data_IF_118823759116
#
_entry.id   IF_118823759116
#
_cell.length_a   1.000
_cell.length_b   1.000
_cell.length_c   1.000
_cell.angle_alpha   90.00
_cell.angle_beta   90.00
_cell.angle_gamma   90.00
#
_symmetry.space_group_name_H-M   'P 1'
#
loop_
_entity.id
_entity.type
_entity.pdbx_description
1 polymer ?
#
# COMPACT_ATOMS: atom_id res chain seq x y z
N UNK A 1 -21.10 21.80 7.56
CA UNK A 1 -20.12 21.05 7.98
C UNK A 1 -19.47 22.28 8.85
N UNK A 2 -18.65 22.12 9.56
CA UNK A 2 -17.80 22.37 10.15
C UNK A 2 -16.60 22.36 10.00
N UNK A 3 -15.62 23.85 10.19
CA UNK A 3 -14.29 23.67 9.37
C UNK A 3 -13.44 22.29 10.47
N UNK A 4 -13.01 21.74 9.40
CA UNK A 4 -12.41 20.22 10.01
C UNK A 4 -11.15 21.02 10.68
N UNK A 5 -10.57 20.68 11.77
CA UNK A 5 -9.25 20.75 12.60
C UNK A 5 -8.08 20.65 11.61
N UNK A 6 -7.51 21.63 11.79
CA UNK A 6 -6.01 21.92 10.91
C UNK A 6 -4.94 20.56 11.11
N UNK A 7 -5.41 19.78 11.53
CA UNK A 7 -4.38 18.28 12.23
C UNK A 7 -5.41 17.38 11.93
N UNK A 8 -6.63 17.43 11.38
CA UNK A 8 -7.36 16.09 11.05
C UNK A 8 -7.11 15.78 9.50
N UNK A 9 -6.12 16.15 8.26
CA UNK A 9 -5.65 15.55 7.58
C UNK A 9 -4.40 15.00 7.74
N UNK A 10 -3.73 15.02 8.71
CA UNK A 10 -2.65 14.10 9.24
C UNK A 10 -3.12 12.54 9.26
N UNK A 11 -3.87 11.76 8.89
CA UNK A 11 -4.33 10.13 9.16
C UNK A 11 -3.77 9.98 7.35
N UNK A 12 -3.44 8.68 7.86
CA UNK A 12 -3.39 7.83 6.66
C UNK A 12 -4.68 7.78 5.78
N UNK A 13 -4.07 8.44 4.25
CA UNK A 13 -5.22 7.64 3.68
C UNK A 13 -5.50 6.29 3.19
N UNK A 14 -6.15 5.50 4.39
CA UNK A 14 -6.59 4.15 4.48
C UNK A 14 -6.64 3.01 3.42
N UNK A 15 -6.79 3.75 2.23
CA UNK A 15 -6.83 3.41 0.81
C UNK A 15 -5.45 2.92 0.47
N UNK A 16 -4.28 3.01 0.51
CA UNK A 16 -2.71 2.39 0.37
C UNK A 16 -2.27 1.48 1.37
N UNK A 17 -2.01 0.42 0.53
CA UNK A 17 -1.76 -1.28 0.90
C UNK A 17 -0.05 -1.23 0.64
N UNK A 18 0.73 -2.13 1.79
CA UNK A 18 1.96 -2.65 1.87
C UNK A 18 1.86 -3.68 1.77
N UNK A 19 2.97 -4.41 1.57
CA UNK A 19 3.21 -5.76 1.25
C UNK A 19 4.71 -6.23 1.31
N UNK A 20 5.74 -7.44 1.64
CA UNK A 20 6.91 -7.40 1.63
C UNK A 20 7.58 -8.89 2.23
N UNK A 21 8.22 -9.06 1.52
CA UNK A 21 8.96 -10.74 1.56
C UNK A 21 10.32 -10.38 2.14
N UNK A 22 11.37 -11.32 2.70
CA UNK A 22 12.62 -11.24 3.05
C UNK A 22 13.14 -13.31 2.50
N UNK A 23 14.48 -13.68 2.02
CA UNK A 23 14.69 -14.54 1.81
C UNK A 23 14.06 -15.50 1.12
N UNK A 24 13.63 -14.93 -0.67
CA UNK A 24 13.35 -15.55 -1.73
C UNK A 24 14.20 -15.12 -2.77
N UNK A 25 14.12 -15.75 -3.83
CA UNK A 25 15.02 -15.41 -4.80
C UNK A 25 13.88 -14.86 -5.86
N UNK A 26 12.64 -14.89 -5.81
CA UNK A 26 11.65 -14.76 -6.25
C UNK A 26 11.17 -13.49 -5.80
N UNK A 27 11.46 -12.76 -4.98
CA UNK A 27 10.94 -12.14 -3.76
C UNK A 27 9.75 -11.15 -4.66
N UNK A 28 10.15 -10.37 -5.81
CA UNK A 28 9.10 -9.33 -6.56
C UNK A 28 7.97 -10.06 -7.08
N UNK A 29 7.49 -11.55 -7.00
CA UNK A 29 6.50 -11.89 -7.44
C UNK A 29 5.39 -12.33 -6.27
N UNK A 30 6.21 -12.65 -5.58
CA UNK A 30 5.42 -12.68 -3.80
C UNK A 30 5.15 -11.40 -3.67
N UNK A 31 5.22 -9.88 -3.75
CA UNK A 31 5.24 -9.12 -3.65
C UNK A 31 4.41 -8.23 -4.99
N UNK A 32 4.14 -8.92 -5.35
CA UNK A 32 3.30 -8.63 -6.76
C UNK A 32 1.42 -9.63 -6.03
N UNK A 33 1.85 -10.87 -5.79
CA UNK A 33 0.72 -11.59 -5.29
C UNK A 33 0.14 -10.82 -4.07
N UNK A 34 0.88 -10.63 -2.98
CA UNK A 34 0.26 -9.80 -1.64
C UNK A 34 -0.16 -8.59 -1.95
N UNK A 35 0.52 -7.90 -3.30
CA UNK A 35 -0.24 -6.61 -3.26
C UNK A 35 -1.76 -6.70 -4.28
N UNK A 36 -1.66 -7.60 -5.06
CA UNK A 36 -3.08 -8.15 -5.89
C UNK A 36 -4.11 -8.38 -4.29
N UNK A 37 -3.79 -9.36 -3.61
CA UNK A 37 -4.84 -9.33 -2.98
C UNK A 37 -5.12 -8.14 -1.91
N UNK A 38 -4.33 -6.91 -1.93
CA UNK A 38 -4.16 -5.99 -1.32
C UNK A 38 -5.41 -4.59 -2.24
N UNK A 39 -5.46 -5.20 -3.02
CA UNK A 39 -5.79 -4.24 -4.15
C UNK A 39 -6.96 -3.46 -3.97
N UNK A 40 -8.16 -4.26 -3.14
CA UNK A 40 -9.52 -3.69 -3.00
C UNK A 40 -9.12 -2.00 -1.74
N UNK A 41 -7.82 -2.53 -1.36
CA UNK A 41 -7.42 -0.51 -0.40
C UNK A 41 -7.39 0.47 -1.64
N UNK A 42 -6.85 -0.03 -2.86
CA UNK A 42 -6.40 1.57 -3.53
C UNK A 42 -5.83 0.87 -4.98
N UNK A 43 -6.93 1.36 -6.01
CA UNK A 43 -6.99 1.33 -7.45
C UNK A 43 -5.92 2.05 -8.19
N UNK A 44 -5.20 3.24 -7.49
CA UNK A 44 -4.88 4.42 -8.28
C UNK A 44 -3.56 4.38 -8.69
N UNK A 45 -2.34 3.21 -8.16
CA UNK A 45 -0.93 3.16 -8.54
C UNK A 45 -0.76 2.09 -7.70
N UNK A 46 0.22 1.31 -7.92
CA UNK A 46 1.46 0.48 -7.04
C UNK A 46 2.78 0.58 -7.59
N UNK A 47 3.65 -0.10 -6.77
CA UNK A 47 4.94 -0.11 -7.25
C UNK A 47 5.88 -1.59 -6.56
N UNK A 48 6.84 -1.70 -7.64
CA UNK A 48 7.40 -2.76 -6.33
C UNK A 48 8.78 -2.79 -6.33
N UNK A 49 9.66 -2.83 -5.64
CA UNK A 49 11.06 -2.40 -5.44
C UNK A 49 11.99 -3.75 -4.99
N UNK A 50 13.03 -4.73 -5.69
CA UNK A 50 13.79 -5.32 -5.20
C UNK A 50 15.05 -5.52 -6.08
N UNK A 51 16.47 -6.03 -5.41
CA UNK A 51 17.00 -6.43 -5.57
C UNK A 51 17.73 -7.38 -6.38
#
# INVERSE_FOLDING_TARGET
MLPSHPFDDDKLKEECGVFGVIGLAEAANFVALGLHALQHRGQEAGGIVSH
#
